data_IF_977437347866
#
_entry.id   IF_977437347866
#
_cell.length_a   1.000
_cell.length_b   1.000
_cell.length_c   1.000
_cell.angle_alpha   90.00
_cell.angle_beta   90.00
_cell.angle_gamma   90.00
#
_symmetry.space_group_name_H-M   'P 1'
#
loop_
_entity.id
_entity.type
_entity.pdbx_description
1 polymer ?
#
# COMPACT_ATOMS: atom_id res chain seq x y z
N UNK A 1 -1.40 -15.60 -45.97
CA UNK A 1 -1.35 -16.04 -44.62
C UNK A 1 -2.54 -16.61 -43.97
N UNK A 2 -2.69 -17.07 -42.96
CA UNK A 2 -3.46 -17.51 -42.45
C UNK A 2 -3.93 -16.67 -40.94
N UNK A 3 -5.31 -16.62 -41.31
CA UNK A 3 -6.11 -15.35 -40.10
C UNK A 3 -5.77 -15.93 -39.03
N UNK A 4 -4.61 -15.16 -38.21
CA UNK A 4 -4.29 -15.62 -36.54
C UNK A 4 -5.20 -14.74 -36.26
N UNK A 5 -6.30 -15.69 -35.38
CA UNK A 5 -7.27 -15.46 -34.22
C UNK A 5 -6.74 -13.86 -33.61
N UNK A 6 -7.40 -12.74 -33.96
CA UNK A 6 -6.80 -11.54 -32.95
C UNK A 6 -6.83 -11.77 -31.35
N UNK A 7 -5.60 -11.28 -30.61
CA UNK A 7 -5.32 -11.62 -29.16
C UNK A 7 -6.75 -11.01 -28.50
N UNK A 8 -7.62 -11.66 -27.76
CA UNK A 8 -8.22 -10.79 -27.01
C UNK A 8 -8.11 -9.51 -26.22
N UNK A 9 -8.58 -8.74 -27.00
CA UNK A 9 -8.54 -7.49 -26.68
C UNK A 9 -9.50 -7.27 -25.21
N UNK A 10 -8.04 -6.86 -24.29
CA UNK A 10 -8.67 -6.06 -22.74
C UNK A 10 -8.98 -5.14 -23.23
N UNK A 11 -10.20 -4.59 -23.20
CA UNK A 11 -11.21 -3.88 -23.13
C UNK A 11 -10.80 -3.14 -21.58
N UNK A 12 -10.40 -2.04 -21.93
CA UNK A 12 -9.93 -1.20 -20.12
C UNK A 12 -11.16 -1.00 -19.78
N UNK A 13 -11.73 -1.97 -18.54
CA UNK A 13 -12.01 -2.38 -17.29
C UNK A 13 -12.94 -0.42 -16.95
N UNK A 14 -13.99 0.03 -17.69
CA UNK A 14 -14.66 0.96 -17.02
C UNK A 14 -14.40 0.84 -15.40
N UNK A 15 -13.85 1.83 -15.04
CA UNK A 15 -13.86 2.38 -13.70
C UNK A 15 -15.60 2.58 -13.37
N UNK A 16 -16.27 2.27 -12.47
CA UNK A 16 -17.64 2.23 -12.28
C UNK A 16 -17.66 3.95 -11.30
N UNK A 17 -16.31 4.01 -10.48
CA UNK A 17 -16.59 5.49 -9.42
C UNK A 17 -16.89 6.92 -10.10
N UNK A 18 -17.24 7.78 -9.37
CA UNK A 18 -17.29 9.02 -9.29
C UNK A 18 -15.70 9.74 -9.55
N UNK A 19 -15.07 10.21 -10.40
CA UNK A 19 -13.79 10.46 -10.76
C UNK A 19 -13.66 11.13 -9.48
N UNK A 20 -14.09 12.35 -9.08
CA UNK A 20 -14.04 12.91 -8.31
C UNK A 20 -13.68 13.18 -6.72
N UNK A 21 -14.66 11.69 -6.41
CA UNK A 21 -14.24 11.32 -5.08
C UNK A 21 -13.13 10.33 -4.78
N UNK A 22 -12.92 9.56 -6.43
CA UNK A 22 -11.91 8.68 -6.33
C UNK A 22 -10.44 9.38 -6.23
N UNK A 23 -10.32 10.78 -6.68
CA UNK A 23 -9.27 11.72 -6.29
C UNK A 23 -8.78 12.43 -4.90
N UNK A 24 -10.37 12.77 -4.47
CA UNK A 24 -9.93 13.24 -2.95
C UNK A 24 -9.60 11.88 -2.26
N UNK A 25 -10.13 10.81 -2.33
CA UNK A 25 -9.74 9.56 -1.48
C UNK A 25 -8.25 9.22 -1.86
N UNK A 26 -7.61 9.11 -3.11
CA UNK A 26 -6.15 8.95 -3.61
C UNK A 26 -5.56 10.14 -2.73
N UNK A 27 -5.99 11.81 -2.57
CA UNK A 27 -4.81 12.86 -1.97
C UNK A 27 -5.27 12.40 -0.46
N UNK A 28 -5.95 11.64 -0.07
CA UNK A 28 -5.85 11.32 1.61
C UNK A 28 -5.27 10.19 1.85
N UNK A 29 -5.35 9.10 0.89
CA UNK A 29 -4.03 8.27 0.85
C UNK A 29 -2.71 8.58 0.36
N UNK A 30 -2.84 9.48 -0.10
CA UNK A 30 -1.07 10.21 -0.11
C UNK A 30 -0.86 10.72 0.67
N UNK A 31 -1.52 11.42 1.27
CA UNK A 31 -1.32 12.26 2.99
C UNK A 31 -0.06 10.88 4.06
N UNK A 32 -1.24 10.04 3.74
CA UNK A 32 -1.64 8.78 4.98
C UNK A 32 -0.26 7.95 4.46
N UNK A 33 0.08 7.84 3.45
CA UNK A 33 1.38 6.90 2.92
C UNK A 33 2.15 7.73 2.98
N UNK A 34 2.44 9.07 3.08
CA UNK A 34 3.63 9.84 3.66
C UNK A 34 4.26 9.89 5.03
N UNK A 35 3.03 9.71 5.94
CA UNK A 35 3.11 9.26 7.23
C UNK A 35 3.67 8.47 7.46
N UNK A 36 2.97 7.30 7.05
CA UNK A 36 3.58 5.94 7.39
C UNK A 36 4.88 5.70 6.92
N UNK A 37 4.87 6.15 5.18
CA UNK A 37 6.59 6.13 5.23
C UNK A 37 7.49 7.21 6.01
N UNK A 38 7.00 8.40 6.59
CA UNK A 38 7.94 9.04 8.28
C UNK A 38 8.28 7.79 9.03
N UNK A 39 6.65 7.13 9.56
CA UNK A 39 6.87 6.36 10.87
C UNK A 39 7.79 4.85 10.16
N UNK A 40 7.74 4.51 9.32
CA UNK A 40 8.72 3.28 9.15
C UNK A 40 10.12 3.54 8.80
N UNK A 41 10.09 4.41 8.83
CA UNK A 41 11.52 5.20 8.71
C UNK A 41 11.61 5.48 10.40
N UNK A 42 11.32 6.26 11.09
CA UNK A 42 11.59 6.38 12.70
C UNK A 42 11.39 4.81 13.19
N UNK A 43 10.75 4.44 12.92
CA UNK A 43 10.98 2.87 13.66
C UNK A 43 11.78 1.65 12.89
N UNK A 44 12.31 2.21 11.91
CA UNK A 44 13.83 1.36 11.82
C UNK A 44 14.43 2.02 12.62
N UNK A 45 14.72 3.61 12.40
CA UNK A 45 16.04 3.91 13.61
C UNK A 45 15.92 3.53 14.98
N UNK A 46 14.28 3.25 15.40
CA UNK A 46 14.51 3.05 16.43
C UNK A 46 14.78 1.19 16.74
N UNK A 47 14.38 0.74 15.61
CA UNK A 47 14.51 -0.68 16.15
C UNK A 47 16.20 -1.11 15.64
N UNK A 48 17.22 -0.12 14.88
CA UNK A 48 18.73 -0.62 15.07
C UNK A 48 19.24 0.24 16.02
N UNK A 49 18.71 1.41 16.93
CA UNK A 49 18.98 1.59 18.02
C UNK A 49 18.59 0.18 19.19
N UNK A 50 17.58 -0.19 18.87
CA UNK A 50 17.28 -1.17 20.30
C UNK A 50 18.26 -3.02 19.84
N UNK A 51 18.33 -2.74 18.36
CA UNK A 51 19.18 -4.04 18.04
C UNK A 51 20.60 -3.93 18.64
N UNK A 52 21.46 -2.30 18.82
CA UNK A 52 22.79 -1.93 19.22
C UNK A 52 23.13 -2.32 20.91
N UNK A 53 21.24 -2.14 21.45
CA UNK A 53 21.64 -2.20 22.87
C UNK A 53 21.19 -3.31 23.31
N UNK A 54 20.16 -4.58 22.38
CA UNK A 54 19.98 -5.95 22.79
C UNK A 54 20.96 -7.19 22.13
N UNK A 55 21.83 -6.32 21.63
CA UNK A 55 22.91 -7.51 21.60
C UNK A 55 22.67 -8.01 20.28
N UNK A 56 22.14 -7.04 19.03
CA UNK A 56 21.99 -7.59 17.67
C UNK A 56 20.56 -8.04 17.86
N UNK A 57 19.34 -8.45 18.92
CA UNK A 57 18.29 -8.70 18.54
C UNK A 57 17.05 -7.76 18.05
N UNK A 58 16.46 -7.73 17.34
CA UNK A 58 15.41 -6.94 17.23
C UNK A 58 14.32 -6.85 17.95
N UNK A 59 13.73 -6.07 17.87
CA UNK A 59 12.21 -5.76 19.11
C UNK A 59 11.69 -6.42 18.08
N UNK A 60 10.79 -7.39 18.09
CA UNK A 60 9.46 -8.29 17.72
C UNK A 60 8.29 -7.21 17.67
N UNK A 61 7.67 -6.74 18.29
CA UNK A 61 6.60 -5.88 18.55
C UNK A 61 6.82 -4.94 17.83
N UNK A 62 7.84 -3.61 17.20
CA UNK A 62 8.45 -3.04 16.21
C UNK A 62 8.06 -3.80 14.55
N UNK A 63 8.84 -4.96 14.69
CA UNK A 63 9.09 -5.79 13.47
C UNK A 63 7.67 -6.04 12.98
N UNK A 64 6.67 -6.37 13.85
CA UNK A 64 5.72 -7.18 13.35
C UNK A 64 4.53 -5.98 13.01
N UNK A 65 4.82 -4.31 13.56
CA UNK A 65 4.22 -3.52 13.17
C UNK A 65 4.63 -2.72 12.61
N UNK A 66 5.92 -2.88 11.93
CA UNK A 66 6.11 -2.54 10.58
C UNK A 66 5.88 -3.18 9.37
N UNK A 67 6.07 -4.43 9.78
CA UNK A 67 5.44 -5.68 8.49
C UNK A 67 4.12 -5.49 8.46
N UNK A 68 2.93 -5.13 9.34
CA UNK A 68 1.59 -5.09 8.79
C UNK A 68 1.56 -3.56 7.93
N UNK A 69 1.98 -2.55 8.55
CA UNK A 69 2.47 -1.34 8.14
C UNK A 69 2.47 -0.72 6.26
N UNK A 70 3.75 -1.98 6.44
CA UNK A 70 4.08 -2.24 4.80
C UNK A 70 2.94 -2.93 3.52
N UNK A 71 2.69 -3.77 4.71
CA UNK A 71 1.78 -4.50 3.92
C UNK A 71 -0.16 -3.53 3.09
N UNK A 72 -0.16 -2.71 4.25
CA UNK A 72 -1.03 -1.55 4.16
C UNK A 72 -0.99 -0.62 3.34
N UNK A 73 1.00 -0.14 2.99
CA UNK A 73 1.33 0.51 1.99
C UNK A 73 1.23 -0.14 1.11
N UNK A 74 1.53 -1.65 0.61
CA UNK A 74 1.78 -1.86 -0.33
C UNK A 74 0.13 -1.76 -1.58
N UNK A 75 -0.71 -1.96 -0.46
CA UNK A 75 -2.45 -2.15 -0.74
C UNK A 75 -2.47 -0.98 -1.09
N UNK A 76 -2.13 0.25 -0.62
CA UNK A 76 -2.58 1.58 -1.11
C UNK A 76 -1.94 2.10 -1.99
N UNK A 77 -0.70 1.66 -2.44
CA UNK A 77 0.02 2.19 -3.34
C UNK A 77 -0.23 1.24 -4.64
N UNK A 78 -0.95 0.37 -4.71
CA UNK A 78 -2.25 -0.54 -5.95
C UNK A 78 -3.36 0.20 -6.16
N UNK A 79 -4.34 0.99 -5.20
CA UNK A 79 -4.85 1.83 -5.68
C UNK A 79 -4.78 3.19 -6.15
N UNK A 80 -3.85 3.96 -5.38
CA UNK A 80 -2.91 4.86 -5.94
C UNK A 80 -2.52 4.96 -7.72
N UNK A 81 -2.14 3.51 -7.61
CA UNK A 81 -1.28 2.80 -9.24
C UNK A 81 -3.37 2.46 -9.89
N UNK A 82 -3.81 2.82 -9.63
CA UNK A 82 -5.43 2.87 -10.49
C UNK A 82 -5.25 1.03 -10.71
N UNK A 83 -4.73 -0.26 -10.06
CA UNK A 83 -4.25 -1.29 -10.70
C UNK A 83 -5.38 -2.11 -9.68
N UNK A 84 -6.08 -1.56 -8.73
CA UNK A 84 -7.48 -2.37 -7.76
C UNK A 84 -8.36 -0.98 -7.73
N UNK A 85 -9.80 -1.08 -7.59
CA UNK A 85 -10.79 -0.91 -6.96
C UNK A 85 -11.12 -0.80 -5.74
N UNK A 86 -10.42 -1.85 -4.87
CA UNK A 86 -10.21 -2.37 -3.54
C UNK A 86 -9.78 -0.67 -3.22
N UNK A 87 -10.26 -0.63 -1.94
CA UNK A 87 -10.09 0.87 -1.06
C UNK A 87 -9.24 -0.02 0.22
N UNK A 88 -7.85 0.80 0.41
CA UNK A 88 -7.31 -0.20 1.35
C UNK A 88 -8.25 1.32 2.82
N UNK A 89 -7.83 1.00 4.20
CA UNK A 89 -8.49 1.46 5.28
C UNK A 89 -7.64 3.24 4.95
N UNK A 90 -8.52 4.15 5.56
CA UNK A 90 -9.66 3.82 6.20
C UNK A 90 -11.44 3.32 6.09
N UNK A 91 -11.17 3.04 4.46
CA UNK A 91 -12.27 2.68 4.02
C UNK A 91 -12.74 1.25 3.96
N UNK A 92 -11.91 0.64 3.79
CA UNK A 92 -11.59 -1.27 3.92
C UNK A 92 -10.97 -1.24 5.17
N UNK A 93 -10.74 -2.15 4.95
CA UNK A 93 -10.63 -3.59 6.44
C UNK A 93 -8.86 -3.20 6.52
N UNK A 94 -8.30 -3.22 7.96
CA UNK A 94 -7.28 -3.08 7.66
C UNK A 94 -6.31 -4.29 7.67
N UNK A 95 -6.75 -5.35 8.33
CA UNK A 95 -6.25 -6.60 7.82
C UNK A 95 -7.09 -7.36 7.32
N UNK A 96 -6.91 -8.54 6.18
CA UNK A 96 -7.81 -9.92 5.89
C UNK A 96 -7.61 -11.18 6.64
#
# INVERSE_FOLDING_TARGET
>A
MPDLPEPPQRTPEKIGENMGMRLLHSVILAVMINLAQSLLLFLTVVQFLLAIVNNNEPNRRIAEFGTDLGTWLARAARYQAMSTEDKPWPWGAWDE
#
